data_IF_097843055617
#
_entry.id   IF_097843055617
#
_cell.length_a   1.000
_cell.length_b   1.000
_cell.length_c   1.000
_cell.angle_alpha   90.00
_cell.angle_beta   90.00
_cell.angle_gamma   90.00
#
_symmetry.space_group_name_H-M   'P 1'
#
loop_
_entity.id
_entity.type
_entity.pdbx_description
1 polymer ?
#
# COMPACT_ATOMS: atom_id res chain seq x y z
N UNK A 1 -27.30 23.10 16.34
CA UNK A 1 -27.76 21.45 15.87
C UNK A 1 -27.52 21.82 14.47
N UNK A 2 -27.31 21.36 13.53
CA UNK A 2 -27.89 21.11 12.45
C UNK A 2 -26.99 19.52 11.24
N UNK A 3 -27.55 18.74 11.64
CA UNK A 3 -27.91 16.98 11.06
C UNK A 3 -28.79 16.90 9.48
N UNK A 4 -27.99 16.77 8.61
CA UNK A 4 -28.51 15.75 7.25
C UNK A 4 -27.17 15.02 6.93
N UNK A 5 -26.98 13.99 7.07
CA UNK A 5 -27.50 12.83 6.46
C UNK A 5 -27.26 12.30 5.03
N UNK A 6 -26.69 11.67 4.63
CA UNK A 6 -26.94 10.48 3.49
C UNK A 6 -26.05 10.66 2.15
N UNK A 7 -25.05 10.24 1.59
CA UNK A 7 -24.95 10.06 0.51
C UNK A 7 -23.62 8.66 0.23
N UNK A 8 -24.38 7.51 0.35
CA UNK A 8 -23.83 6.12 0.07
C UNK A 8 -24.61 5.63 -1.54
N UNK A 9 -23.82 5.98 -2.95
CA UNK A 9 -24.04 4.81 -3.62
C UNK A 9 -22.97 5.53 -4.81
N UNK A 10 -21.73 4.50 -4.69
CA UNK A 10 -20.65 4.49 -5.24
C UNK A 10 -19.54 5.00 -4.35
N UNK A 11 -19.11 3.69 -3.94
CA UNK A 11 -17.67 3.88 -2.81
C UNK A 11 -16.27 3.68 -3.84
N UNK A 12 -16.50 5.16 -4.30
CA UNK A 12 -14.69 5.79 -4.47
C UNK A 12 -15.45 7.13 -4.40
N UNK A 13 -15.20 7.57 -2.59
CA UNK A 13 -15.42 9.00 -2.35
C UNK A 13 -13.86 9.55 -1.95
N UNK A 14 -13.44 10.39 -2.58
CA UNK A 14 -12.22 10.99 -2.26
C UNK A 14 -11.90 12.42 -2.79
N UNK A 15 -12.31 13.53 -2.06
CA UNK A 15 -12.42 14.52 -1.76
C UNK A 15 -11.31 15.37 -3.10
N UNK A 16 -11.79 16.67 -3.35
CA UNK A 16 -11.06 17.23 -4.51
C UNK A 16 -10.23 18.34 -3.10
N UNK A 17 -8.85 17.95 -2.53
CA UNK A 17 -8.14 18.50 -2.12
C UNK A 17 -7.08 18.92 -2.86
N UNK A 18 -7.43 20.43 -2.71
CA UNK A 18 -6.17 21.21 -3.52
C UNK A 18 -4.90 21.41 -2.64
N UNK A 19 -4.34 20.93 -2.15
CA UNK A 19 -3.06 20.04 -2.03
C UNK A 19 -2.14 20.19 -3.09
N UNK A 20 -1.17 20.84 -2.96
CA UNK A 20 -0.16 20.67 -3.80
C UNK A 20 0.53 18.77 -3.40
N UNK A 21 0.53 18.44 -4.73
CA UNK A 21 0.08 17.10 -4.42
C UNK A 21 1.70 16.67 -4.22
N UNK A 22 1.69 16.17 -3.11
CA UNK A 22 2.81 15.48 -2.60
C UNK A 22 3.43 14.28 -2.95
N UNK A 23 3.82 14.16 -3.89
CA UNK A 23 3.64 12.80 -4.78
C UNK A 23 4.22 12.14 -4.26
N UNK A 24 3.68 10.73 -4.50
CA UNK A 24 3.85 9.33 -4.07
C UNK A 24 4.08 8.21 -5.40
N UNK A 25 4.07 7.22 -4.72
CA UNK A 25 4.11 6.12 -5.95
C UNK A 25 2.77 5.48 -6.43
N UNK A 26 2.13 5.37 -7.59
CA UNK A 26 1.43 5.10 -7.52
C UNK A 26 0.96 3.75 -7.45
N UNK A 27 0.53 2.89 -7.02
CA UNK A 27 0.94 1.42 -6.12
C UNK A 27 -0.59 1.15 -6.16
N UNK A 28 -0.50 -0.76 -6.67
CA UNK A 28 -1.46 -1.36 -7.09
C UNK A 28 -1.19 -2.61 -6.06
N UNK A 29 -1.88 -3.40 -5.16
CA UNK A 29 -1.51 -5.24 -4.43
C UNK A 29 -2.36 -6.00 -4.93
N UNK A 30 -2.00 -7.01 -5.66
CA UNK A 30 -2.67 -8.37 -5.98
C UNK A 30 -2.33 -9.38 -5.13
N UNK A 31 -3.31 -9.82 -4.83
CA UNK A 31 -2.89 -10.97 -4.08
C UNK A 31 -3.06 -12.33 -5.15
N UNK A 32 -1.57 -13.02 -5.05
CA UNK A 32 -1.70 -14.78 -6.21
C UNK A 32 -1.27 -15.57 -5.38
N UNK A 33 -1.08 -16.72 -5.89
CA UNK A 33 -0.90 -18.31 -5.12
C UNK A 33 0.48 -18.36 -5.00
N UNK A 34 0.81 -18.28 -3.66
CA UNK A 34 1.67 -18.20 -2.91
C UNK A 34 2.32 -16.73 -2.53
N UNK A 35 2.14 -15.20 -3.50
CA UNK A 35 2.52 -14.60 -3.00
C UNK A 35 1.63 -13.38 -3.09
N UNK A 36 2.05 -12.00 -2.40
CA UNK A 36 1.01 -10.46 -3.09
C UNK A 36 2.07 -9.61 -3.80
N UNK A 37 1.68 -9.71 -5.51
CA UNK A 37 2.23 -9.09 -6.32
C UNK A 37 1.86 -7.54 -5.96
N UNK A 38 3.21 -6.29 -5.71
CA UNK A 38 3.43 -4.96 -5.56
C UNK A 38 3.50 -4.37 -7.05
N UNK A 39 2.79 -3.93 -7.73
CA UNK A 39 3.05 -2.79 -8.75
C UNK A 39 3.23 -1.05 -8.26
N UNK A 40 4.23 -0.65 -8.68
CA UNK A 40 4.36 0.77 -8.69
C UNK A 40 4.96 1.41 -9.92
N UNK A 41 4.78 2.37 -9.87
CA UNK A 41 5.08 3.51 -10.43
C UNK A 41 5.97 4.57 -10.43
N UNK A 42 7.15 4.75 -10.41
CA UNK A 42 8.44 5.69 -9.85
C UNK A 42 8.26 7.12 -10.70
N UNK A 43 7.52 7.33 -11.59
CA UNK A 43 7.67 8.57 -11.79
C UNK A 43 8.47 9.66 -12.00
N UNK A 44 9.85 8.76 -12.21
CA UNK A 44 12.22 9.78 -12.40
C UNK A 44 12.43 9.00 -11.20
N UNK A 45 11.84 8.55 -10.12
CA UNK A 45 12.49 8.30 -8.69
C UNK A 45 13.42 6.99 -9.44
N UNK A 46 14.39 6.90 -8.15
CA UNK A 46 14.98 5.53 -8.29
C UNK A 46 14.94 4.16 -8.03
N UNK A 47 13.96 4.49 -7.12
CA UNK A 47 13.36 3.00 -6.27
C UNK A 47 12.33 3.52 -5.60
N UNK A 48 11.20 2.42 -4.64
CA UNK A 48 10.61 3.09 -4.00
C UNK A 48 10.82 1.95 -2.42
N UNK A 49 10.32 2.49 -1.24
CA UNK A 49 10.40 2.44 -0.33
C UNK A 49 9.31 1.57 0.57
N UNK A 50 9.30 0.18 0.53
CA UNK A 50 7.84 -0.69 1.30
C UNK A 50 8.24 -0.76 2.54
N UNK A 51 7.18 -0.69 2.95
CA UNK A 51 6.79 -0.96 4.08
C UNK A 51 5.68 -2.06 4.01
N UNK A 52 4.97 -2.94 4.83
CA UNK A 52 4.17 -3.70 5.53
C UNK A 52 3.39 -3.93 6.49
N UNK A 53 2.04 -4.09 6.71
CA UNK A 53 1.99 -4.65 8.46
C UNK A 53 0.85 -5.25 8.10
N UNK A 54 1.31 -6.62 9.06
CA UNK A 54 0.25 -7.69 9.13
C UNK A 54 -1.20 -7.81 10.05
N UNK A 55 -2.41 -8.51 9.53
CA UNK A 55 -3.28 -8.07 10.80
C UNK A 55 -3.23 -7.33 11.48
N UNK A 56 -3.34 -7.21 12.94
CA UNK A 56 -4.04 -6.26 13.49
C UNK A 56 -2.42 -5.57 14.34
N UNK A 57 -1.57 -5.68 13.34
CA UNK A 57 -0.05 -4.94 13.30
C UNK A 57 -0.29 -3.57 13.92
N UNK A 58 0.10 -2.87 14.82
CA UNK A 58 0.33 -1.30 15.08
C UNK A 58 1.85 -0.86 14.31
N UNK A 59 2.81 -1.41 13.98
CA UNK A 59 3.60 -0.93 13.59
C UNK A 59 3.82 -1.25 12.31
N UNK A 60 4.47 -0.68 11.40
CA UNK A 60 4.98 -0.71 9.89
C UNK A 60 6.09 -1.75 10.07
N UNK A 61 6.75 -2.49 9.09
CA UNK A 61 7.68 -3.21 8.61
C UNK A 61 8.43 -3.50 7.52
N UNK A 62 9.82 -2.96 7.86
CA UNK A 62 9.99 -2.18 6.20
C UNK A 62 10.78 -3.75 5.42
N UNK A 63 10.11 -3.87 4.41
CA UNK A 63 10.50 -5.20 3.19
C UNK A 63 11.11 -4.94 2.84
N UNK A 64 11.41 -3.48 1.87
CA UNK A 64 12.50 -3.22 0.46
C UNK A 64 12.95 -2.59 0.06
N UNK A 65 13.56 -1.96 -0.23
CA UNK A 65 13.89 -0.61 -1.19
C UNK A 65 13.69 -1.40 -2.43
N UNK A 66 12.40 -1.37 -3.70
CA UNK A 66 13.05 -1.82 -4.89
C UNK A 66 12.79 -0.65 -6.45
N UNK A 67 13.87 -1.23 -7.38
CA UNK A 67 14.01 -0.27 -8.42
C UNK A 67 13.46 -0.90 -9.11
N UNK A 68 12.96 -1.97 -9.36
CA UNK A 68 11.96 -2.50 -10.63
C UNK A 68 10.81 -2.68 -9.85
N UNK A 69 9.57 -2.84 -10.91
CA UNK A 69 8.45 -3.14 -10.51
C UNK A 69 8.03 -4.37 -11.33
N UNK A 70 7.60 -5.32 -10.80
CA UNK A 70 7.00 -5.59 -9.77
C UNK A 70 7.65 -5.58 -8.45
N UNK A 71 7.07 -5.73 -7.05
CA UNK A 71 7.74 -6.29 -6.34
C UNK A 71 7.07 -7.38 -5.62
N UNK A 72 7.34 -8.55 -5.09
CA UNK A 72 6.83 -9.94 -4.64
C UNK A 72 6.87 -10.12 -3.25
N UNK A 73 5.77 -9.81 -2.14
CA UNK A 73 5.72 -10.28 -0.97
C UNK A 73 5.21 -11.77 -1.08
N UNK A 74 6.94 -12.72 -1.31
CA UNK A 74 6.74 -14.27 -1.47
C UNK A 74 6.89 -14.80 0.52
N UNK A 75 6.37 -13.68 1.63
CA UNK A 75 6.53 -14.28 2.84
C UNK A 75 4.82 -15.18 3.11
N UNK A 76 5.69 -16.60 4.10
CA UNK A 76 4.18 -17.39 4.09
C UNK A 76 3.21 -16.88 4.75
N UNK A 77 1.49 -17.32 5.10
CA UNK A 77 1.06 -17.21 6.06
C UNK A 77 1.80 -16.48 7.37
N UNK A 78 1.51 -15.87 8.44
CA UNK A 78 2.09 -15.88 9.66
C UNK A 78 1.34 -16.87 10.77
N UNK A 79 -0.30 -17.52 9.93
CA UNK A 79 -0.78 -18.93 10.65
C UNK A 79 -1.09 -19.74 9.50
N UNK A 80 -0.50 -20.53 9.33
CA UNK A 80 -0.96 -21.69 8.33
C UNK A 80 -2.31 -22.14 8.18
N UNK A 81 -2.84 -21.72 6.97
CA UNK A 81 -4.41 -21.89 6.61
C UNK A 81 -5.16 -21.04 7.15
N UNK A 82 -4.75 -20.17 7.59
CA UNK A 82 -5.77 -18.70 7.73
C UNK A 82 -5.46 -17.49 7.12
N UNK A 83 -6.15 -16.82 6.38
CA UNK A 83 -6.21 -15.72 5.23
C UNK A 83 -5.69 -14.65 5.91
N UNK A 84 -5.11 -13.62 5.67
CA UNK A 84 -4.85 -12.95 6.58
C UNK A 84 -4.70 -11.59 5.87
N UNK A 85 -4.97 -10.22 6.68
CA UNK A 85 -4.86 -8.96 5.98
C UNK A 85 -3.50 -8.71 5.66
N UNK A 86 -3.24 -8.29 4.62
CA UNK A 86 -1.63 -7.47 4.30
C UNK A 86 -1.86 -5.93 3.77
N UNK A 87 -1.76 -5.17 4.74
CA UNK A 87 -1.30 -3.85 4.05
C UNK A 87 -0.21 -3.24 4.00
N UNK A 88 -0.01 -2.78 2.46
CA UNK A 88 1.54 -1.78 2.27
C UNK A 88 1.04 -0.54 1.96
N UNK A 89 2.67 0.13 2.45
CA UNK A 89 2.28 1.60 2.30
C UNK A 89 3.91 2.03 1.47
N UNK A 90 3.90 2.90 0.58
CA UNK A 90 5.20 3.29 -0.02
C UNK A 90 5.60 4.78 -0.49
N UNK A 91 6.57 5.05 -0.08
CA UNK A 91 7.70 5.96 -0.73
C UNK A 91 8.58 6.26 -1.29
N UNK A 92 8.68 7.51 -2.26
CA UNK A 92 9.67 7.67 -3.32
C UNK A 92 11.12 7.35 -2.51
N UNK A 93 11.98 6.10 -3.37
CA UNK A 93 13.48 6.62 -2.89
C UNK A 93 14.66 6.89 -3.52
N UNK A 94 15.61 7.93 -2.98
CA UNK A 94 16.54 8.38 -4.17
C UNK A 94 18.20 8.26 -3.65
N UNK A 95 18.04 7.18 -2.46
CA UNK A 95 19.27 6.87 -2.00
C UNK A 95 18.80 7.51 -0.40
N UNK A 96 17.67 8.10 0.10
CA UNK A 96 16.63 8.25 0.78
C UNK A 96 15.40 7.93 0.93
N UNK A 97 14.50 7.39 1.37
CA UNK A 97 12.87 7.32 1.46
C UNK A 97 12.38 8.93 1.87
N UNK A 98 11.68 9.30 0.73
CA UNK A 98 10.41 10.66 1.23
C UNK A 98 9.75 10.16 2.21
N UNK A 99 9.46 11.60 3.04
CA UNK A 99 8.38 11.13 4.02
C UNK A 99 7.07 11.15 4.04
N UNK A 100 6.87 10.66 2.05
CA UNK A 100 5.21 11.09 1.76
C UNK A 100 4.97 9.80 1.27
N UNK A 101 3.71 9.40 2.06
CA UNK A 101 3.16 8.04 1.74
C UNK A 101 2.46 7.89 1.07
N UNK A 102 2.09 6.67 0.02
CA UNK A 102 1.15 6.42 -0.40
C UNK A 102 -0.12 6.23 0.56
N UNK A 103 -1.32 6.31 -0.01
CA UNK A 103 -2.70 5.85 0.52
C UNK A 103 -2.54 4.51 0.65
N UNK A 104 -2.81 3.73 1.63
CA UNK A 104 -3.02 1.90 2.25
C UNK A 104 -3.65 1.50 1.40
N UNK A 105 -2.40 0.73 0.67
CA UNK A 105 -3.16 -0.42 0.11
C UNK A 105 -3.10 -1.71 0.99
N UNK A 106 -4.76 -2.90 0.78
CA UNK A 106 -4.56 -3.57 1.69
C UNK A 106 -5.34 -4.50 0.68
N UNK A 107 -4.78 -5.82 0.96
CA UNK A 107 -4.96 -7.24 0.35
C UNK A 107 -5.45 -8.90 1.50
N UNK A 108 -6.11 -9.10 1.06
CA UNK A 108 -6.51 -10.43 1.75
C UNK A 108 -5.49 -11.76 1.28
N UNK A 109 -4.60 -12.10 1.94
CA UNK A 109 -3.78 -13.51 1.44
C UNK A 109 -4.52 -14.59 1.99
N UNK A 110 -4.38 -15.63 0.91
CA UNK A 110 -4.67 -16.79 1.56
C UNK A 110 -3.75 -17.74 1.81
N UNK A 111 -2.67 -17.89 0.90
CA UNK A 111 -1.81 -18.86 0.42
C UNK A 111 -1.99 -19.47 -0.87
#
# INVERSE_FOLDING_TARGET
GYTVAIGEDLGIIGEESTEVPNATPRTTAEARSGEVQLRFIKDGHTGVYIESQIGADTTWDYLAIDTTSPYNDSRPLRTPGQPEKRRYRMCFWDGTPTNNWTNIVEVTFGG
#
